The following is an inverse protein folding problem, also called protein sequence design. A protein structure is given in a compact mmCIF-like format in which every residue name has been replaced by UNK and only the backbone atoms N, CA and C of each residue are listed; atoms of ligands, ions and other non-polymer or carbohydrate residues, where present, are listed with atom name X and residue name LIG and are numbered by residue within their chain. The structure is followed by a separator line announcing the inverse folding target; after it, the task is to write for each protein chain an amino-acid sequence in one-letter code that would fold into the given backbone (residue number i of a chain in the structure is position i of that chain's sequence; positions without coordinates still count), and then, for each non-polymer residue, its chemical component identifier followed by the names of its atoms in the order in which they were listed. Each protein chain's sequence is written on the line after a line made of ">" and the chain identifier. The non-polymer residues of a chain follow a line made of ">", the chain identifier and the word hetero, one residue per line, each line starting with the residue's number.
data_IF_291687977392
#
_entry.id   IF_291687977392
#
_cell.length_a   1.000
_cell.length_b   1.000
_cell.length_c   1.000
_cell.angle_alpha   90.00
_cell.angle_beta   90.00
_cell.angle_gamma   90.00
#
_symmetry.space_group_name_H-M   'P 1'
#
loop_
_entity.id
_entity.type
_entity.pdbx_description
1 polymer ?
#
# COMPACT_ATOMS: atom_id res chain seq x y z
N UNK A 1 -25.94 -45.88 13.85
CA UNK A 1 -24.70 -45.13 13.24
C UNK A 1 -25.10 -44.11 12.63
N UNK A 2 -25.52 -44.28 11.30
CA UNK A 2 -26.32 -43.40 9.99
C UNK A 2 -26.70 -42.19 10.79
N UNK A 3 -27.67 -42.01 11.36
CA UNK A 3 -28.57 -41.10 11.92
C UNK A 3 -27.42 -39.60 12.46
N UNK A 4 -26.35 -40.33 13.19
CA UNK A 4 -25.56 -39.38 14.09
C UNK A 4 -24.53 -38.93 13.25
N UNK A 5 -23.98 -39.77 12.21
CA UNK A 5 -23.19 -39.22 10.95
C UNK A 5 -23.65 -38.38 10.48
N UNK A 6 -25.03 -38.91 9.88
CA UNK A 6 -25.95 -37.52 9.08
C UNK A 6 -26.46 -36.15 10.20
N UNK A 7 -26.17 -35.77 11.18
CA UNK A 7 -26.47 -34.61 12.19
C UNK A 7 -24.82 -34.10 12.14
N UNK A 8 -24.20 -35.06 12.23
CA UNK A 8 -22.50 -34.39 12.46
C UNK A 8 -22.33 -33.85 10.91
N UNK A 9 -22.62 -34.62 9.79
CA UNK A 9 -22.70 -33.90 8.34
C UNK A 9 -23.36 -32.19 8.60
N UNK A 10 -24.32 -32.19 8.99
CA UNK A 10 -25.22 -31.34 8.63
C UNK A 10 -24.26 -30.10 9.85
N UNK A 11 -23.87 -30.30 11.09
CA UNK A 11 -23.54 -29.30 11.97
C UNK A 11 -22.22 -29.34 11.63
N UNK A 12 -21.27 -29.79 10.80
CA UNK A 12 -20.16 -29.59 10.28
C UNK A 12 -20.52 -28.11 8.66
N UNK A 13 -21.38 -28.78 7.71
CA UNK A 13 -22.16 -28.11 6.63
C UNK A 13 -21.84 -26.86 7.30
N UNK A 14 -23.14 -26.41 8.44
CA UNK A 14 -23.56 -25.06 9.15
C UNK A 14 -22.39 -24.35 9.74
N UNK A 15 -21.57 -25.44 10.36
CA UNK A 15 -20.27 -24.44 10.71
C UNK A 15 -19.38 -23.94 9.63
N UNK A 16 -19.15 -24.70 8.50
CA UNK A 16 -18.28 -24.25 7.08
C UNK A 16 -19.16 -23.17 6.61
N UNK A 17 -20.51 -23.48 6.65
CA UNK A 17 -21.39 -22.09 5.98
C UNK A 17 -21.25 -21.07 6.40
N UNK A 18 -21.18 -20.57 7.79
CA UNK A 18 -21.40 -19.96 8.43
C UNK A 18 -19.31 -19.06 8.54
N UNK A 19 -18.50 -20.07 8.49
CA UNK A 19 -17.07 -19.57 8.44
C UNK A 19 -16.55 -19.00 7.13
N UNK A 20 -17.48 -18.89 5.96
CA UNK A 20 -17.34 -18.09 4.80
C UNK A 20 -17.45 -17.14 4.59
N UNK A 21 -18.58 -16.30 5.30
CA UNK A 21 -18.99 -15.25 5.23
C UNK A 21 -17.98 -14.46 6.64
N UNK A 22 -18.11 -15.25 7.45
CA UNK A 22 -16.85 -14.63 8.23
C UNK A 22 -15.50 -14.35 8.01
N UNK A 23 -15.14 -15.18 7.41
CA UNK A 23 -13.51 -15.01 6.84
C UNK A 23 -13.26 -13.74 5.88
N UNK A 24 -14.17 -13.68 5.12
CA UNK A 24 -14.09 -12.05 3.86
C UNK A 24 -14.34 -11.24 4.89
N UNK A 25 -15.25 -10.97 5.43
CA UNK A 25 -16.27 -9.98 6.56
C UNK A 25 -15.65 -9.81 7.65
N UNK A 26 -15.62 -10.30 8.50
CA UNK A 26 -14.93 -9.83 9.70
C UNK A 26 -13.44 -10.39 9.99
N UNK A 27 -12.90 -11.72 9.61
CA UNK A 27 -11.61 -11.95 10.28
C UNK A 27 -10.57 -10.74 9.76
N UNK A 28 -10.94 -10.85 7.70
CA UNK A 28 -9.90 -10.27 6.81
C UNK A 28 -10.03 -8.86 7.52
N UNK A 29 -10.93 -8.09 7.63
CA UNK A 29 -11.16 -6.37 7.94
C UNK A 29 -9.46 -6.22 9.23
N UNK A 30 -10.37 -7.50 10.57
CA UNK A 30 -9.59 -7.24 11.56
C UNK A 30 -7.99 -7.31 11.74
N UNK A 31 -8.06 -8.48 11.12
CA UNK A 31 -6.58 -9.24 10.81
C UNK A 31 -5.09 -8.75 9.47
N UNK A 32 -6.10 -7.97 8.44
CA UNK A 32 -5.19 -7.34 7.41
C UNK A 32 -4.91 -5.51 8.18
N UNK A 33 -3.54 -5.93 8.06
CA UNK A 33 -2.92 -4.26 8.82
C UNK A 33 -1.27 -4.35 8.08
N UNK A 34 -1.04 -2.98 7.97
CA UNK A 34 0.48 -3.22 8.15
C UNK A 34 0.93 -3.03 9.81
N UNK A 35 2.20 -3.92 9.56
CA UNK A 35 3.30 -3.90 10.81
C UNK A 35 3.78 -2.75 11.50
N UNK A 36 3.49 -1.99 12.65
CA UNK A 36 4.25 -1.23 13.16
C UNK A 36 5.73 -0.74 13.22
N UNK A 37 6.49 -2.42 12.98
CA UNK A 37 7.94 -2.75 13.33
C UNK A 37 8.53 -3.22 11.78
N UNK A 38 7.53 -2.50 10.63
CA UNK A 38 8.22 -3.12 9.21
C UNK A 38 9.90 -1.86 8.97
N UNK A 39 10.41 -2.43 8.69
CA UNK A 39 11.86 -1.88 7.84
C UNK A 39 12.50 -1.62 5.92
N UNK A 40 11.50 -0.74 5.51
CA UNK A 40 11.88 -1.03 3.98
C UNK A 40 12.78 0.02 3.54
N UNK A 41 13.56 -0.38 2.74
CA UNK A 41 14.56 0.16 1.69
C UNK A 41 13.85 0.04 0.44
N UNK A 42 14.11 1.27 -0.44
CA UNK A 42 14.06 0.91 -2.07
C UNK A 42 14.68 1.97 -2.68
N UNK A 43 15.46 1.55 -3.45
CA UNK A 43 16.38 2.20 -4.33
C UNK A 43 16.44 2.46 -5.45
N UNK A 44 16.23 3.59 -6.37
CA UNK A 44 16.18 4.07 -7.43
C UNK A 44 17.06 4.73 -7.95
N UNK A 45 17.30 4.65 -9.10
CA UNK A 45 18.35 5.37 -10.09
C UNK A 45 18.13 5.95 -11.51
N UNK A 46 18.41 7.23 -11.82
CA UNK A 46 18.64 7.71 -13.10
C UNK A 46 20.11 7.97 -13.55
N UNK A 47 19.83 7.23 -14.77
CA UNK A 47 20.58 7.00 -15.61
C UNK A 47 21.36 8.34 -16.75
N UNK A 48 22.10 8.88 -16.98
CA UNK A 48 22.57 9.77 -17.80
C UNK A 48 21.38 11.09 -17.41
N UNK A 49 21.29 11.70 -16.15
CA UNK A 49 20.59 12.53 -15.27
C UNK A 49 21.45 13.69 -15.78
N UNK A 50 20.57 14.74 -15.46
CA UNK A 50 21.38 16.11 -14.69
C UNK A 50 21.54 15.99 -13.85
N UNK A 51 22.52 16.68 -13.44
CA UNK A 51 22.86 17.29 -11.63
C UNK A 51 23.75 18.96 -11.61
N UNK A 52 23.42 19.49 -11.09
CA UNK A 52 23.76 21.26 -11.13
C UNK A 52 25.04 20.23 -9.32
N UNK A 53 25.88 21.34 -10.49
CA UNK A 53 27.42 21.34 -9.76
C UNK A 53 27.40 22.21 -8.57
N UNK A 54 27.17 22.62 -7.76
CA UNK A 54 26.91 23.80 -6.74
C UNK A 54 28.11 24.78 -6.53
N UNK A 55 29.55 24.01 -6.83
CA UNK A 55 30.93 24.72 -6.86
C UNK A 55 30.48 25.85 -8.07
N UNK A 56 30.62 25.60 -9.44
CA UNK A 56 30.28 26.08 -10.52
C UNK A 56 28.77 26.90 -10.92
N UNK A 57 27.70 26.44 -9.97
CA UNK A 57 26.48 26.34 -10.22
C UNK A 57 26.20 26.45 -11.66
N UNK A 58 26.60 25.39 -12.51
CA UNK A 58 26.41 24.76 -14.07
C UNK A 58 25.93 23.23 -13.85
N UNK A 59 24.65 23.38 -14.72
CA UNK A 59 24.18 21.98 -14.67
C UNK A 59 25.10 20.86 -15.46
N UNK A 60 25.28 19.45 -15.17
CA UNK A 60 26.18 18.62 -15.98
C UNK A 60 25.13 17.29 -16.08
N UNK A 61 25.47 16.88 -16.96
CA UNK A 61 25.21 15.23 -17.10
C UNK A 61 25.73 14.58 -16.65
N UNK A 62 25.64 13.42 -15.60
CA UNK A 62 26.51 12.76 -14.68
C UNK A 62 25.53 11.10 -15.34
N UNK A 63 26.91 10.34 -14.71
CA UNK A 63 26.02 8.76 -15.81
C UNK A 63 25.15 8.25 -14.83
N UNK A 64 25.26 8.60 -13.46
CA UNK A 64 24.29 8.15 -12.68
C UNK A 64 23.97 8.61 -11.40
N UNK A 65 22.60 8.99 -10.82
CA UNK A 65 22.02 9.06 -9.35
C UNK A 65 21.41 8.25 -8.97
N UNK A 66 21.73 8.34 -8.15
CA UNK A 66 20.98 6.82 -6.91
C UNK A 66 19.99 7.94 -5.73
N UNK A 67 18.77 6.99 -5.71
CA UNK A 67 17.89 8.26 -4.56
C UNK A 67 17.47 6.95 -3.65
N UNK A 68 17.58 7.16 -2.53
CA UNK A 68 17.07 5.63 -1.66
C UNK A 68 16.28 6.18 -0.40
N UNK A 69 15.22 5.65 -0.70
CA UNK A 69 14.18 5.96 0.22
C UNK A 69 14.31 4.62 1.16
N UNK A 70 14.10 5.27 3.12
CA UNK A 70 14.05 4.51 3.92
C UNK A 70 12.63 4.25 4.37
N UNK A 71 12.19 3.72 5.10
CA UNK A 71 10.53 3.45 5.77
C UNK A 71 11.14 2.75 6.58
N UNK A 72 10.63 3.29 8.19
CA UNK A 72 10.79 2.97 9.38
C UNK A 72 9.77 2.44 10.61
N UNK A 73 9.12 2.20 10.95
CA UNK A 73 8.26 1.97 11.80
C UNK A 73 8.94 2.26 12.79
N UNK A 74 8.03 3.37 13.86
CA UNK A 74 8.16 3.64 15.24
C UNK A 74 6.97 2.91 15.78
N UNK A 75 7.45 1.80 16.68
CA UNK A 75 6.38 1.00 17.43
C UNK A 75 5.95 1.92 18.29
N UNK A 76 6.74 3.05 18.96
CA UNK A 76 6.30 3.14 20.15
C UNK A 76 5.22 4.30 19.92
N UNK A 77 5.97 5.03 19.18
CA UNK A 77 4.98 5.97 18.76
C UNK A 77 3.49 5.61 18.12
N UNK A 78 3.38 4.49 17.60
CA UNK A 78 2.45 3.99 16.94
C UNK A 78 1.12 3.27 18.28
N UNK A 79 1.86 2.76 18.96
CA UNK A 79 1.19 2.41 20.58
C UNK A 79 0.70 3.74 21.41
N UNK A 80 1.46 4.36 21.22
CA UNK A 80 1.21 6.09 21.96
C UNK A 80 -0.18 6.87 21.68
N UNK A 81 -0.24 6.57 20.05
CA UNK A 81 -0.68 7.52 19.05
C UNK A 81 -2.73 6.58 19.32
N UNK A 82 -2.23 5.06 19.09
CA UNK A 82 -3.72 4.39 18.50
C UNK A 82 -4.29 4.73 20.07
N UNK A 83 -4.10 4.29 20.76
CA UNK A 83 -4.60 4.80 22.62
C UNK A 83 -5.52 5.80 22.78
N UNK A 84 -5.29 7.12 21.81
CA UNK A 84 -6.14 8.43 21.51
C UNK A 84 -6.89 8.26 20.13
N UNK A 85 -6.56 7.74 19.34
CA UNK A 85 -6.93 7.66 17.68
C UNK A 85 -8.35 6.88 17.78
N UNK A 86 -8.46 6.07 18.79
CA UNK A 86 -9.75 4.71 18.76
C UNK A 86 -9.43 3.85 17.37
N UNK A 87 -8.41 3.61 17.02
CA UNK A 87 -8.02 2.75 15.60
C UNK A 87 -6.53 2.24 15.45
N UNK A 88 -6.41 1.17 14.87
CA UNK A 88 -4.82 1.15 14.33
C UNK A 88 -4.02 1.81 13.68
N UNK A 89 -2.65 2.64 14.31
CA UNK A 89 -1.93 3.19 13.48
C UNK A 89 -0.63 3.35 13.52
N UNK A 90 -0.58 3.23 12.54
CA UNK A 90 0.83 3.18 12.22
C UNK A 90 1.69 4.37 11.69
N UNK A 91 3.20 4.68 12.38
CA UNK A 91 4.31 5.71 12.49
C UNK A 91 5.50 5.60 11.71
N UNK A 92 5.26 5.76 10.18
CA UNK A 92 6.74 5.33 9.55
C UNK A 92 7.22 7.10 9.64
N UNK A 93 8.75 7.07 10.04
CA UNK A 93 9.90 7.87 9.61
C UNK A 93 10.41 7.28 8.09
N UNK A 94 10.35 8.02 7.34
CA UNK A 94 10.88 8.20 6.06
C UNK A 94 12.03 8.88 6.04
N UNK A 95 12.76 8.23 5.27
CA UNK A 95 14.18 9.38 4.71
C UNK A 95 14.04 9.26 3.44
N UNK A 96 13.75 10.24 2.39
CA UNK A 96 14.53 10.11 1.04
C UNK A 96 15.61 10.75 0.92
N UNK A 97 16.73 10.44 0.28
CA UNK A 97 18.02 11.09 0.14
C UNK A 97 18.17 10.61 -1.04
N UNK A 98 19.30 11.42 -2.02
CA UNK A 98 20.19 11.66 -3.25
C UNK A 98 21.35 11.44 -2.92
N UNK A 99 22.13 10.56 -3.88
CA UNK A 99 23.54 10.20 -3.52
C UNK A 99 23.92 10.59 -4.93
N UNK A 100 25.31 11.65 -5.09
CA UNK A 100 25.71 12.15 -6.69
C UNK A 100 26.75 10.58 -7.38
N UNK A 101 27.10 11.21 -8.06
CA UNK A 101 27.83 9.56 -8.79
C UNK A 101 29.32 9.79 -8.20
N UNK A 102 29.60 10.95 -7.16
CA UNK A 102 30.61 10.13 -6.53
C UNK A 102 30.25 9.52 -4.87
N UNK A 103 29.10 9.44 -4.68
CA UNK A 103 28.52 8.75 -3.53
C UNK A 103 28.30 9.93 -2.26
N UNK A 104 28.43 10.45 -2.88
CA UNK A 104 27.97 11.59 -1.60
C UNK A 104 26.68 12.37 -1.86
N UNK A 105 26.11 12.50 -0.25
CA UNK A 105 24.95 13.20 -0.49
C UNK A 105 24.40 14.32 -0.36
N UNK A 106 23.76 14.00 -1.65
CA UNK A 106 23.60 15.77 -2.09
C UNK A 106 22.28 16.19 -1.48
N UNK A 107 21.55 15.87 -0.81
CA UNK A 107 20.18 16.39 0.02
C UNK A 107 19.27 15.12 0.22
N UNK A 108 18.49 15.27 1.55
CA UNK A 108 18.20 14.32 2.37
C UNK A 108 16.62 14.60 2.58
N UNK A 109 15.44 14.49 2.67
CA UNK A 109 14.20 15.32 3.22
C UNK A 109 14.09 13.99 3.93
N UNK A 110 13.84 13.75 5.45
CA UNK A 110 13.50 13.19 6.40
C UNK A 110 11.83 13.48 6.07
N UNK A 111 10.93 12.73 6.83
CA UNK A 111 9.62 12.83 6.49
C UNK A 111 9.20 11.64 7.58
N UNK A 112 7.46 12.26 8.63
CA UNK A 112 6.79 11.98 9.52
C UNK A 112 5.55 11.42 9.22
N UNK A 113 5.22 9.96 8.67
CA UNK A 113 3.90 9.97 8.52
C UNK A 113 3.37 9.07 9.04
N UNK A 114 1.74 8.97 9.88
CA UNK A 114 1.02 8.73 10.42
C UNK A 114 -0.48 7.97 9.85
N UNK A 115 -0.56 7.25 9.63
CA UNK A 115 -2.03 6.68 8.79
C UNK A 115 -2.60 5.28 9.73
N UNK A 116 -3.53 5.14 9.76
CA UNK A 116 -4.29 3.96 9.57
C UNK A 116 -3.63 2.26 9.06
N UNK A 117 -3.60 1.97 9.91
CA UNK A 117 -2.75 0.84 9.52
C UNK A 117 -3.67 -0.07 8.36
N UNK A 118 -4.81 -0.07 8.30
CA UNK A 118 -5.97 -1.01 7.49
C UNK A 118 -5.72 0.01 5.87
N UNK A 119 -6.59 0.78 6.05
CA UNK A 119 -7.35 2.27 5.22
C UNK A 119 -5.84 2.47 4.08
N UNK A 120 -4.82 2.56 5.00
CA UNK A 120 -3.32 3.70 4.83
C UNK A 120 -4.03 5.38 4.48
N UNK A 121 -5.37 5.66 5.21
CA UNK A 121 -5.38 6.92 5.04
C UNK A 121 -4.39 7.99 5.88
N UNK A 122 -4.65 9.52 6.00
CA UNK A 122 -3.73 10.04 7.10
C UNK A 122 -4.62 10.01 8.18
N UNK A 123 -3.63 9.72 9.62
CA UNK A 123 -3.92 10.20 11.00
C UNK A 123 -3.65 11.05 11.21
N UNK A 124 -4.49 12.49 11.40
CA UNK A 124 -3.41 13.45 11.59
C UNK A 124 -3.26 13.50 13.28
N UNK A 125 -2.25 13.63 13.42
CA UNK A 125 -1.88 13.18 15.24
C UNK A 125 -0.72 14.61 15.68
N UNK A 126 -0.15 14.55 15.99
CA UNK A 126 0.64 15.45 16.88
C UNK A 126 1.92 14.61 15.73
N UNK A 127 3.17 15.45 15.29
CA UNK A 127 4.38 15.10 14.89
C UNK A 127 4.83 14.63 13.57
N UNK A 128 3.46 14.48 12.36
CA UNK A 128 3.40 14.37 11.10
C UNK A 128 4.52 15.48 10.46
N UNK A 129 5.11 15.76 9.91
CA UNK A 129 6.24 16.31 9.35
C UNK A 129 6.70 15.89 7.87
N UNK A 130 7.32 17.00 7.18
CA UNK A 130 8.48 16.77 5.84
C UNK A 130 9.41 17.75 6.36
N UNK A 131 10.07 17.49 6.18
CA UNK A 131 11.90 17.89 6.35
C UNK A 131 11.15 18.60 7.72
N UNK A 132 10.86 18.40 8.97
CA UNK A 132 10.88 18.66 10.05
C UNK A 132 10.14 20.05 10.26
N UNK A 133 8.98 20.22 9.18
CA UNK A 133 8.21 20.85 9.20
C UNK A 133 6.33 20.24 9.27
N UNK A 134 6.09 21.10 9.98
CA UNK A 134 4.45 20.46 10.38
C UNK A 134 3.65 20.55 8.95
N UNK A 135 2.84 19.46 8.36
CA UNK A 135 2.38 19.13 7.71
C UNK A 135 0.61 18.12 7.91
N UNK A 136 0.16 18.44 7.18
CA UNK A 136 -1.69 18.06 7.27
C UNK A 136 -1.81 17.01 5.96
N UNK A 137 -1.42 15.84 5.52
CA UNK A 137 -1.47 15.16 4.62
C UNK A 137 -2.82 14.78 4.23
N UNK A 138 -3.79 14.63 2.83
CA UNK A 138 -4.90 14.06 2.36
C UNK A 138 -4.32 13.25 1.16
N UNK A 139 -4.92 11.86 1.62
CA UNK A 139 -4.56 10.58 0.66
C UNK A 139 -3.26 10.01 0.69
N UNK A 140 -3.45 9.05 0.14
CA UNK A 140 -2.45 8.19 0.36
C UNK A 140 -0.63 8.77 0.11
N UNK A 141 0.25 7.94 0.36
CA UNK A 141 1.72 8.55 -0.61
C UNK A 141 2.76 7.13 -0.33
N UNK A 142 2.54 5.98 0.64
CA UNK A 142 3.65 4.97 0.62
C UNK A 142 2.90 3.85 -0.39
N UNK A 143 1.59 3.64 0.12
CA UNK A 143 0.59 2.45 -0.47
C UNK A 143 -0.79 2.83 -0.33
N UNK A 144 -1.28 1.97 -1.15
CA UNK A 144 -2.74 2.30 -1.58
C UNK A 144 -3.49 0.85 -0.56
N UNK A 145 -4.89 0.88 -0.15
CA UNK A 145 -5.81 0.39 0.76
C UNK A 145 -5.21 -1.12 -0.68
N UNK A 146 -5.69 -2.05 0.88
CA UNK A 146 -5.88 -3.82 0.35
C UNK A 146 -7.35 -3.50 -0.55
N UNK A 147 -7.00 -4.42 -1.34
CA UNK A 147 -8.18 -4.61 -2.46
C UNK A 147 -8.33 -3.64 -3.06
N UNK A 148 -7.34 -2.90 -3.61
CA UNK A 148 -7.56 -1.28 -3.94
C UNK A 148 -8.26 -1.61 -5.45
N UNK A 149 -8.98 -0.37 -5.29
CA UNK A 149 -9.89 -0.57 -6.40
C UNK A 149 -9.75 0.28 -7.56
N UNK A 150 -10.16 0.26 -9.04
CA UNK A 150 -9.99 0.89 -10.06
C UNK A 150 -10.48 2.22 -9.99
N UNK A 151 -9.68 2.65 -9.49
CA UNK A 151 -10.56 4.49 -9.63
C UNK A 151 -8.96 5.06 -8.63
N UNK A 152 -9.83 6.61 -9.33
CA UNK A 152 -8.66 7.71 -8.76
C UNK A 152 -8.16 7.73 -6.89
N UNK A 153 -7.31 7.97 -6.22
CA UNK A 153 -6.86 8.22 -5.44
C UNK A 153 -6.48 9.76 -5.02
N UNK A 154 -6.58 10.47 -3.81
CA UNK A 154 -5.52 11.81 -3.39
C UNK A 154 -4.40 11.04 -3.12
N UNK A 155 -2.95 11.88 -3.77
CA UNK A 155 -2.20 10.97 -3.40
C UNK A 155 -1.40 12.69 -2.87
N UNK A 156 -0.60 12.46 -1.49
CA UNK A 156 0.24 13.40 -1.53
C UNK A 156 1.68 13.63 -1.49
N UNK A 157 2.07 14.47 -1.93
CA UNK A 157 3.45 14.99 -2.68
C UNK A 157 4.24 15.55 -1.67
N UNK A 158 5.24 14.92 -0.78
CA UNK A 158 6.41 15.96 0.54
C UNK A 158 6.95 16.77 -0.44
N UNK A 159 7.15 16.94 -1.74
CA UNK A 159 7.88 17.96 -2.32
C UNK A 159 7.30 19.57 -2.23
N UNK A 160 6.08 19.38 -2.80
CA UNK A 160 5.20 20.22 -3.15
C UNK A 160 4.17 20.44 -1.54
N UNK A 161 4.05 19.40 -0.59
CA UNK A 161 3.03 19.61 0.80
C UNK A 161 1.81 19.68 0.30
N UNK A 162 1.76 19.03 -0.97
CA UNK A 162 -0.27 19.09 -1.27
C UNK A 162 -0.59 17.65 -1.98
N UNK A 163 -1.70 17.75 -1.79
CA UNK A 163 -2.48 16.56 -2.46
C UNK A 163 -3.10 16.49 -3.87
N UNK A 164 -2.86 15.99 -4.55
CA UNK A 164 -3.57 15.93 -6.11
C UNK A 164 -4.00 14.78 -6.21
N UNK A 165 -4.76 14.54 -7.42
CA UNK A 165 -5.33 13.34 -7.92
C UNK A 165 -4.32 12.54 -8.25
N UNK A 166 -3.56 11.37 -8.32
CA UNK A 166 -3.13 10.08 -9.33
C UNK A 166 -4.27 9.15 -9.89
N UNK A 167 -4.26 9.26 -11.02
CA UNK A 167 -4.94 8.76 -12.04
C UNK A 167 -4.60 7.22 -11.91
N UNK A 168 -5.75 6.09 -12.04
CA UNK A 168 -5.72 4.91 -12.45
C UNK A 168 -5.83 4.72 -14.16
N UNK A 169 -4.84 4.48 -15.32
CA UNK A 169 -4.83 4.48 -16.32
C UNK A 169 -4.77 2.89 -16.91
N UNK A 170 -5.43 1.89 -15.88
CA UNK A 170 -5.62 0.27 -16.70
C UNK A 170 -5.24 -0.22 -15.76
N UNK A 171 -4.83 -1.57 -16.04
CA UNK A 171 -4.45 -2.79 -15.45
C UNK A 171 -3.60 -3.41 -16.58
N UNK A 172 -2.59 -3.65 -16.54
CA UNK A 172 -1.60 -3.94 -17.15
C UNK A 172 -0.82 -5.45 -16.07
N UNK A 173 -0.15 -6.22 -17.26
CA UNK A 173 1.23 -7.59 -16.43
C UNK A 173 2.35 -6.88 -16.17
N UNK A 174 3.10 -6.57 -14.98
CA UNK A 174 4.41 -6.63 -14.85
C UNK A 174 4.90 -8.03 -14.01
N UNK A 175 6.00 -8.18 -14.11
CA UNK A 175 6.58 -9.42 -14.27
C UNK A 175 5.29 -10.36 -13.71
N UNK A 176 4.94 -11.13 -14.07
CA UNK A 176 3.40 -12.00 -14.12
C UNK A 176 2.87 -11.37 -13.29
N UNK A 177 2.81 -10.49 -12.13
CA UNK A 177 1.33 -9.67 -11.60
C UNK A 177 0.87 -9.08 -12.95
N UNK A 178 -0.67 -9.46 -12.48
CA UNK A 178 -1.74 -8.34 -12.79
C UNK A 178 -1.42 -7.50 -12.05
N UNK A 179 -1.28 -5.70 -12.41
CA UNK A 179 -1.16 -4.63 -12.13
C UNK A 179 -2.12 -3.57 -11.87
N UNK A 180 -2.38 -2.93 -11.11
CA UNK A 180 -2.74 -1.73 -11.51
C UNK A 180 -2.11 -0.18 -11.83
N UNK A 181 -2.10 0.38 -13.00
CA UNK A 181 -1.22 1.39 -13.46
C UNK A 181 -1.68 2.53 -13.11
N UNK A 182 -0.91 3.41 -12.06
CA UNK A 182 -1.40 4.69 -11.90
C UNK A 182 -0.20 6.03 -12.24
N UNK A 183 -0.95 7.16 -12.39
CA UNK A 183 0.04 8.33 -12.70
C UNK A 183 -0.72 9.49 -12.48
N UNK A 184 0.43 10.14 -12.06
CA UNK A 184 0.25 11.70 -11.66
C UNK A 184 1.11 12.35 -12.45
N UNK A 185 0.99 13.54 -12.17
CA UNK A 185 1.29 14.81 -12.95
C UNK A 185 1.68 15.74 -12.21
N UNK A 186 2.49 16.78 -11.12
CA UNK A 186 2.64 17.48 -10.57
C UNK A 186 3.11 18.71 -11.27
N UNK A 187 2.49 19.82 -11.87
CA UNK A 187 2.99 20.97 -12.56
C UNK A 187 4.13 21.54 -12.09
N UNK A 188 4.70 22.47 -12.79
CA UNK A 188 5.77 23.17 -12.32
C UNK A 188 5.15 23.96 -11.28
N UNK A 189 5.52 23.88 -9.77
CA UNK A 189 5.40 23.97 -8.22
C UNK A 189 6.48 24.66 -7.78
N UNK A 190 6.41 26.03 -7.01
CA UNK A 190 7.07 26.31 -6.46
C UNK A 190 7.53 25.64 -4.88
N UNK A 191 8.70 24.83 -4.93
CA UNK A 191 9.00 24.30 -3.36
C UNK A 191 9.87 25.07 -2.41
N UNK A 192 10.21 24.41 -1.13
CA UNK A 192 10.76 24.68 0.03
C UNK A 192 12.13 24.50 -0.73
N UNK A 193 13.43 25.18 -0.08
CA UNK A 193 14.29 24.96 -0.39
C UNK A 193 14.90 23.48 0.89
N UNK A 194 15.30 22.55 0.30
CA UNK A 194 15.70 21.37 1.81
C UNK A 194 16.36 21.99 2.44
N UNK A 195 16.13 21.77 4.18
CA UNK A 195 16.49 21.83 5.31
C UNK A 195 18.19 21.44 4.91
N UNK A 196 18.43 20.41 4.67
CA UNK A 196 19.67 20.10 4.25
C UNK A 196 20.73 20.06 3.43
N UNK A 197 20.96 21.96 3.13
CA UNK A 197 21.83 21.92 1.73
C UNK A 197 22.82 20.90 1.39
N UNK A 198 23.29 21.36 -0.01
CA UNK A 198 24.20 20.41 -0.76
C UNK A 198 25.82 21.03 -0.23
N UNK A 199 25.98 21.91 -0.28
CA UNK A 199 26.67 23.01 -0.07
C UNK A 199 26.89 23.59 1.80
N UNK A 200 28.46 22.75 2.37
CA UNK A 200 28.26 22.76 3.90
C UNK A 200 28.40 25.17 3.89
N UNK A 201 27.98 25.16 5.12
CA UNK A 201 27.62 26.56 5.33
C UNK A 201 26.56 27.26 4.88
N UNK A 202 26.07 27.24 3.82
CA UNK A 202 24.70 27.20 2.93
C UNK A 202 23.26 26.90 3.93
N UNK A 203 22.51 28.07 3.96
CA UNK A 203 21.25 27.61 4.47
C UNK A 203 20.47 27.74 3.58
N UNK A 204 18.93 27.44 4.12
CA UNK A 204 17.94 27.35 3.20
C UNK A 204 17.46 29.34 2.93
N UNK A 205 17.83 30.15 4.21
CA UNK A 205 17.82 31.65 4.58
C UNK A 205 18.46 32.25 3.32
N UNK A 206 19.90 31.56 3.64
CA UNK A 206 20.94 32.56 2.42
C UNK A 206 20.56 32.31 0.92
N UNK A 207 19.73 31.66 0.62
CA UNK A 207 19.73 31.13 -0.72
C UNK A 207 18.18 31.95 -1.00
N UNK A 208 17.72 31.99 0.04
CA UNK A 208 16.30 33.51 0.09
C UNK A 208 16.63 34.63 -0.39
N UNK A 209 17.46 35.07 0.69
CA UNK A 209 18.35 35.99 0.08
C UNK A 209 18.37 36.75 -0.92
N UNK A 210 19.06 35.39 -1.65
CA UNK A 210 19.43 35.94 -3.06
C UNK A 210 18.49 36.41 -4.09
N UNK A 211 16.96 35.94 -3.66
CA UNK A 211 16.03 35.91 -4.32
C UNK A 211 15.75 34.31 -5.34
N UNK A 212 16.77 33.62 -5.58
CA UNK A 212 16.60 32.33 -6.13
C UNK A 212 15.75 31.57 -4.97
N UNK A 213 14.94 30.93 -6.37
CA UNK A 213 13.58 30.13 -5.86
C UNK A 213 13.89 28.95 -6.15
N UNK A 214 13.50 27.44 -5.77
CA UNK A 214 13.45 26.46 -6.14
C UNK A 214 11.62 25.90 -6.68
N UNK A 215 12.22 25.08 -8.03
CA UNK A 215 10.94 24.86 -8.48
C UNK A 215 11.15 23.36 -8.77
N UNK A 216 10.06 22.45 -9.26
CA UNK A 216 9.56 21.29 -9.07
C UNK A 216 8.50 20.60 -9.93
N UNK A 217 9.22 19.56 -10.58
CA UNK A 217 7.78 18.90 -11.53
C UNK A 217 8.13 17.70 -11.63
N UNK A 218 7.17 16.75 -11.47
CA UNK A 218 6.85 15.00 -11.86
C UNK A 218 5.99 14.62 -12.63
N UNK A 219 6.45 13.29 -13.35
CA UNK A 219 5.27 12.82 -14.27
C UNK A 219 5.69 11.33 -13.18
N UNK A 220 4.93 10.90 -12.38
CA UNK A 220 5.16 10.04 -11.44
C UNK A 220 3.94 8.82 -11.82
N UNK A 221 4.58 7.42 -11.59
CA UNK A 221 4.50 6.16 -12.32
C UNK A 221 4.38 5.21 -11.58
N UNK A 222 3.08 4.53 -10.87
CA UNK A 222 2.98 3.46 -10.13
C UNK A 222 2.44 1.86 -10.61
N UNK A 223 2.81 0.77 -10.86
CA UNK A 223 2.16 -0.39 -10.72
C UNK A 223 2.04 -0.76 -9.21
N UNK A 224 0.48 -1.06 -9.25
CA UNK A 224 0.28 -1.87 -7.72
C UNK A 224 -0.48 -2.67 -7.82
N UNK A 225 0.05 -3.75 -6.96
CA UNK A 225 -0.85 -5.29 -6.76
C UNK A 225 -2.18 -4.96 -6.35
N UNK A 226 -3.08 -5.42 -6.92
CA UNK A 226 -4.59 -4.77 -6.52
C UNK A 226 -5.03 -5.56 -5.21
N UNK A 227 -4.41 -6.67 -4.80
CA UNK A 227 -4.91 -7.83 -4.00
C UNK A 227 -4.45 -7.03 -2.36
N UNK A 228 -2.91 -6.68 -2.26
CA UNK A 228 -2.06 -5.75 -1.07
C UNK A 228 -2.52 -4.14 -0.92
N UNK A 229 -2.63 -3.87 -2.34
CA UNK A 229 -2.10 -2.57 -2.77
C UNK A 229 -0.96 -1.90 -2.40
N UNK A 230 -0.13 -2.74 -2.69
CA UNK A 230 1.98 -2.45 -2.56
C UNK A 230 2.00 -2.19 -4.00
N UNK A 231 2.77 -1.35 -3.73
CA UNK A 231 3.35 -0.62 -5.17
C UNK A 231 4.72 -1.74 -5.54
N UNK A 232 4.57 -2.30 -7.01
CA UNK A 232 5.69 -3.46 -6.94
C UNK A 232 6.54 -2.64 -7.90
N UNK A 233 6.62 -1.32 -8.21
CA UNK A 233 7.46 -0.71 -9.38
C UNK A 233 7.00 0.59 -8.93
N UNK A 234 7.92 1.85 -9.16
CA UNK A 234 7.38 3.41 -9.04
C UNK A 234 8.75 3.88 -9.97
N UNK A 235 8.30 4.89 -10.83
CA UNK A 235 9.17 5.98 -11.81
C UNK A 235 8.92 6.80 -11.78
N UNK A 236 9.56 8.14 -11.90
CA UNK A 236 9.46 9.35 -12.10
C UNK A 236 9.59 10.29 -12.91
N UNK A 237 9.54 10.72 -14.27
CA UNK A 237 10.22 11.76 -15.18
C UNK A 237 10.54 13.28 -14.12
N UNK A 238 11.62 13.32 -13.24
CA UNK A 238 11.69 13.96 -12.24
C UNK A 238 12.31 15.32 -12.61
N UNK A 239 12.25 17.13 -12.79
CA UNK A 239 13.27 17.88 -12.64
C UNK A 239 12.99 18.58 -11.57
N UNK A 240 13.82 19.57 -11.55
CA UNK A 240 14.31 20.80 -10.38
C UNK A 240 14.99 21.95 -11.06
N UNK A 241 14.29 23.12 -10.81
CA UNK A 241 15.10 24.02 -11.22
C UNK A 241 15.16 25.19 -10.26
N UNK A 242 16.84 26.05 -10.27
CA UNK A 242 16.46 26.98 -9.33
C UNK A 242 16.10 28.26 -10.52
N UNK A 243 15.16 29.01 -10.16
CA UNK A 243 14.91 30.51 -10.84
C UNK A 243 15.34 31.75 -9.89
N UNK A 244 15.41 32.60 -11.18
CA UNK A 244 15.31 33.82 -10.23
C UNK A 244 16.82 34.38 -9.10
N UNK A 245 16.63 35.53 -8.79
CA UNK A 245 18.20 36.00 -7.95
C UNK A 245 19.71 36.01 -8.18
N UNK A 246 19.98 36.77 -7.30
CA UNK A 246 21.69 36.86 -7.69
C UNK A 246 22.43 35.31 -7.53
N UNK A 247 21.85 34.58 -6.85
CA UNK A 247 23.22 33.20 -6.92
C UNK A 247 23.27 32.67 -8.62
N UNK A 248 22.66 33.27 -9.43
CA UNK A 248 22.79 32.53 -10.82
C UNK A 248 23.32 33.51 -11.89
N UNK A 249 23.87 34.06 -11.36
CA UNK A 249 24.93 35.70 -12.01
C UNK A 249 23.91 35.96 -13.07
N UNK A 250 22.81 36.26 -13.13
CA UNK A 250 22.36 36.96 -14.27
C UNK A 250 21.63 35.93 -15.03
N UNK A 251 21.50 34.68 -14.73
CA UNK A 251 20.76 33.13 -15.83
C UNK A 251 19.40 33.67 -14.95
N UNK A 252 18.56 33.43 -15.66
CA UNK A 252 17.00 33.55 -15.54
C UNK A 252 16.64 32.09 -14.87
N UNK A 253 17.13 30.83 -15.14
CA UNK A 253 16.98 29.73 -14.03
C UNK A 253 18.50 29.16 -14.22
N UNK A 254 18.34 28.16 -13.96
CA UNK A 254 19.66 26.67 -13.81
C UNK A 254 18.54 25.38 -13.25
N UNK A 255 18.68 24.34 -14.32
CA UNK A 255 18.61 22.60 -13.54
C UNK A 255 19.21 22.29 -12.96
N UNK A 256 18.43 21.99 -11.54
CA UNK A 256 19.45 21.76 -10.08
C UNK A 256 19.57 19.77 -10.44
N UNK A 257 18.31 19.05 -11.39
CA UNK A 257 17.83 18.13 -11.44
C UNK A 257 17.01 17.79 -12.70
N UNK A 258 17.19 16.67 -13.33
CA UNK A 258 16.28 16.21 -14.28
C UNK A 258 17.05 15.16 -14.66
N UNK A 259 15.70 13.88 -14.58
CA UNK A 259 16.07 12.61 -15.09
C UNK A 259 14.86 11.73 -15.10
N UNK A 260 14.83 10.46 -15.48
CA UNK A 260 14.13 9.21 -15.26
C UNK A 260 15.03 8.87 -14.21
N UNK A 261 13.83 8.78 -12.67
CA UNK A 261 14.33 8.00 -11.87
C UNK A 261 13.45 6.75 -11.85
N UNK A 262 14.02 5.31 -11.91
CA UNK A 262 13.36 4.20 -11.87
C UNK A 262 14.22 3.17 -10.70
N UNK A 263 13.31 2.91 -10.22
CA UNK A 263 13.19 1.50 -9.14
C UNK A 263 14.59 0.32 -9.72
N UNK A 264 15.83 0.06 -8.94
CA UNK A 264 16.54 -0.71 -9.28
C UNK A 264 15.79 -2.07 -9.09
N UNK A 265 16.56 -2.71 -10.29
CA UNK A 265 16.35 -3.92 -10.66
C UNK A 265 15.88 -4.95 -9.47
N UNK A 266 17.03 -5.62 -8.82
CA UNK A 266 17.09 -6.22 -7.31
C UNK A 266 16.07 -5.61 -6.67
N UNK A 267 16.10 -4.40 -6.27
CA UNK A 267 14.69 -3.91 -5.51
C UNK A 267 13.35 -4.12 -6.14
N UNK A 268 13.35 -4.17 -7.34
CA UNK A 268 11.79 -4.55 -8.31
C UNK A 268 11.91 -6.13 -7.80
N UNK A 269 12.53 -6.88 -8.19
CA UNK A 269 12.46 -9.04 -8.01
C UNK A 269 12.60 -8.88 -6.55
N UNK A 270 12.88 -7.96 -5.42
CA UNK A 270 12.69 -8.42 -3.99
C UNK A 270 10.98 -8.09 -3.73
N UNK A 271 10.72 -7.07 -4.13
CA UNK A 271 9.20 -6.54 -3.85
C UNK A 271 7.95 -6.97 -4.56
N UNK A 272 8.90 -7.87 -6.00
CA UNK A 272 7.85 -8.41 -6.39
C UNK A 272 7.44 -9.92 -5.83
N UNK A 273 8.36 -10.47 -5.28
CA UNK A 273 8.56 -11.42 -4.39
C UNK A 273 8.07 -11.70 -3.46
N UNK A 274 7.97 -10.57 -2.51
CA UNK A 274 7.31 -10.33 -1.25
C UNK A 274 5.51 -9.77 -1.35
N UNK A 275 5.42 -8.88 -2.23
CA UNK A 275 4.10 -9.09 -2.87
C UNK A 275 3.46 -10.13 -2.99
N UNK A 276 4.35 -11.17 -3.92
CA UNK A 276 3.24 -12.63 -4.13
C UNK A 276 2.77 -12.79 -3.09
N UNK A 277 3.95 -13.07 -2.11
CA UNK A 277 3.72 -13.90 -1.00
C UNK A 277 2.27 -13.40 0.15
N UNK A 278 2.57 -12.02 0.06
CA UNK A 278 1.71 -11.14 0.98
C UNK A 278 0.50 -11.27 0.49
N UNK A 279 -0.06 -11.35 -1.02
CA UNK A 279 -1.03 -11.67 -1.99
C UNK A 279 -1.63 -12.81 -1.23
N UNK A 280 -0.87 -13.83 -1.58
CA UNK A 280 -1.59 -15.32 -1.58
C UNK A 280 -1.98 -15.57 0.27
N UNK A 281 -1.47 -14.60 1.05
CA UNK A 281 -2.28 -14.94 2.39
C UNK A 281 -3.51 -14.10 2.17
N UNK A 282 -3.62 -12.56 1.63
CA UNK A 282 -4.28 -12.19 1.65
C UNK A 282 -5.58 -12.28 0.84
N UNK A 283 -4.95 -13.37 -0.30
CA UNK A 283 -6.47 -13.78 -1.44
C UNK A 283 -6.70 -15.09 -0.30
N UNK A 284 -6.15 -15.52 0.54
CA UNK A 284 -6.49 -17.17 1.18
C UNK A 284 -7.71 -16.65 2.44
N UNK A 285 -7.71 -15.51 2.66
CA UNK A 285 -8.84 -14.90 3.59
C UNK A 285 -10.06 -14.28 2.49
N UNK A 286 -9.75 -13.51 1.95
CA UNK A 286 -10.64 -13.05 1.11
C UNK A 286 -10.97 -13.46 -0.34
N UNK A 287 -10.64 -14.73 -0.57
CA UNK A 287 -11.35 -15.80 -1.57
C UNK A 287 -10.77 -17.19 -1.69
N UNK A 288 -10.03 -17.82 -1.00
CA UNK A 288 -9.53 -18.88 -1.55
C UNK A 288 -10.86 -20.29 -0.12
N UNK A 289 -10.01 -19.74 1.05
CA UNK A 289 -10.97 -20.16 1.75
C UNK A 289 -12.56 -19.83 2.44
N UNK A 290 -12.94 -18.90 1.77
CA UNK A 290 -14.35 -18.14 1.77
C UNK A 290 -15.27 -19.27 0.65
N UNK A 291 -14.61 -19.80 -0.59
CA UNK A 291 -14.94 -20.36 -1.83
C UNK A 291 -14.97 -21.55 -1.01
N UNK A 292 -13.76 -22.49 -0.50
CA UNK A 292 -13.89 -23.34 0.50
C UNK A 292 -14.45 -23.80 0.95
N UNK A 293 -14.65 -23.09 2.38
CA UNK A 293 -15.59 -23.23 3.07
C UNK A 293 -17.03 -23.54 2.70
N UNK A 294 -17.25 -22.70 1.88
CA UNK A 294 -18.72 -22.57 0.98
C UNK A 294 -19.09 -23.59 0.27
N UNK A 295 -18.22 -23.95 -0.67
CA UNK A 295 -17.86 -25.60 -1.42
C UNK A 295 -18.12 -27.02 -0.84
N UNK A 296 -17.57 -26.77 0.84
CA UNK A 296 -17.26 -28.07 1.29
C UNK A 296 -18.63 -28.11 2.42
N UNK A 297 -19.17 -26.76 3.01
CA UNK A 297 -20.32 -26.67 3.61
C UNK A 297 -21.63 -27.42 2.11
N UNK A 298 -21.58 -26.76 0.70
CA UNK A 298 -22.66 -27.73 0.08
C UNK A 298 -22.42 -29.76 -0.21
N UNK A 299 -21.10 -29.59 -0.35
CA UNK A 299 -21.24 -31.26 -0.35
C UNK A 299 -21.37 -31.65 1.16
N UNK A 300 -20.95 -31.23 2.17
CA UNK A 300 -21.47 -32.21 3.45
C UNK A 300 -22.62 -31.87 3.79
N UNK A 301 -23.56 -30.78 3.32
CA UNK A 301 -25.02 -30.78 3.46
C UNK A 301 -25.80 -31.61 2.67
N UNK A 302 -25.47 -31.75 1.18
CA UNK A 302 -26.13 -32.74 0.26
C UNK A 302 -25.57 -34.05 0.33
N UNK A 303 -24.34 -34.81 1.64
CA UNK A 303 -23.98 -35.76 1.52
C UNK A 303 -24.89 -36.60 3.26
N UNK A 304 -25.43 -35.01 3.91
CA UNK A 304 -26.09 -35.25 4.91
C UNK A 304 -27.74 -35.53 4.57
N UNK A 305 -27.72 -34.71 3.42
CA UNK A 305 -28.88 -35.26 2.78
C UNK A 305 -29.91 -36.58 2.36
N UNK A 306 -28.49 -36.97 1.84
CA UNK A 306 -28.19 -38.14 0.81
C UNK A 306 -28.46 -39.20 1.93
N UNK A 307 -27.97 -39.12 2.78
CA UNK A 307 -27.56 -40.38 3.72
C UNK A 307 -28.65 -40.11 4.82
N UNK A 308 -29.50 -39.22 5.00
CA UNK A 308 -30.58 -39.25 5.40
C UNK A 308 -32.13 -39.61 4.80
N UNK A 309 -32.08 -39.44 3.35
CA UNK A 309 -33.28 -39.85 2.52
C UNK A 309 -32.60 -41.76 2.14
N UNK A 310 -31.39 -42.34 2.24
CA UNK A 310 -30.81 -43.48 1.90
C UNK A 310 -31.59 -44.21 3.52
N UNK A 311 -31.24 -43.72 4.23
CA UNK A 311 -31.54 -44.20 5.45
C UNK A 311 -33.76 -44.90 6.03
N UNK A 312 -34.33 -43.21 5.59
CA UNK A 312 -35.71 -43.42 5.48
C UNK A 312 -36.43 -44.43 4.46
N UNK A 313 -35.41 -44.75 3.59
CA UNK A 313 -35.82 -45.66 2.23
C UNK A 313 -36.04 -47.05 2.84
N UNK A 314 -34.96 -47.31 4.05
CA UNK A 314 -34.80 -48.87 4.79
C UNK A 314 -35.35 -48.98 5.87
N UNK A 315 -36.46 -48.29 5.88
CA UNK A 315 -37.36 -49.09 7.26
C UNK A 315 -38.09 -49.62 6.66
N UNK A 316 -38.58 -51.03 7.11
CA UNK A 316 -39.77 -51.78 7.12
C UNK A 316 -41.18 -51.03 7.39
N UNK A 317 -41.62 -51.04 6.50
CA UNK A 317 -43.22 -50.59 6.57
C UNK A 317 -43.54 -51.07 7.68
N UNK A 318 -44.94 -50.56 8.97
CA UNK A 318 -45.08 -50.85 9.89
C UNK A 318 -46.17 -51.91 9.46
N UNK A 319 -46.62 -53.08 10.21
CA UNK A 319 -47.50 -54.01 9.98
C UNK A 319 -48.91 -52.84 9.90
N UNK A 320 -49.80 -52.76 9.09
CA UNK A 320 -51.03 -52.35 9.15
C UNK A 320 -51.50 -53.10 10.59
N UNK A 321 -51.66 -52.07 11.45
CA UNK A 321 -52.36 -52.49 12.62
C UNK A 321 -53.83 -53.21 12.69
N UNK A 322 -53.63 -54.62 13.00
CA UNK A 322 -55.22 -55.49 12.93
C UNK A 322 -56.45 -54.74 13.56
N UNK A 323 -57.34 -54.30 13.14
CA UNK A 323 -58.70 -53.72 13.71
C UNK A 323 -59.05 -54.78 14.75
N UNK A 324 -58.67 -54.65 15.58
CA UNK A 324 -59.85 -54.87 17.04
C UNK A 324 -60.98 -55.39 16.73
N UNK A 325 -61.26 -55.89 17.30
CA UNK A 325 -63.40 -56.24 16.62
C UNK A 325 -63.85 -55.60 17.95
N UNK A 326 -64.73 -54.77 17.62
CA UNK A 326 -65.52 -54.26 18.90
C UNK A 326 -66.41 -55.56 19.92
N UNK A 327 -66.46 -55.25 20.98
CA UNK A 327 -67.24 -56.26 21.73
C UNK A 327 -68.66 -55.99 21.87
N UNK A 328 -69.61 -56.86 21.34
CA UNK A 328 -71.02 -56.80 21.62
C UNK A 328 -71.15 -57.26 22.64
N UNK A 329 -71.72 -55.86 23.39
CA UNK A 329 -72.32 -56.18 25.01
C UNK A 329 -73.61 -57.18 24.85
N UNK A 330 -73.31 -58.13 25.69
CA UNK A 330 -74.93 -59.13 25.85
C UNK A 330 -75.96 -59.10 24.67
#
# INVERSE_FOLDING_TARGET
>A
MRRKTSLLLLALAVFFAALSPLMRWYAFPRLAKIPANEYQTMVLEAKNATLLDYGSLKARTVPKVTIVQTLKGDVEASEKIEKTAGRDVVVWDGLSYVQGPDGKMVSRVPERYIFDAHTQEPVHATGETVDGDPVRRKGIEFKWPFLTEKRDYEYFDAQTRTSAPIHYRGTRTFRGLKVYYFEQTVPWTRVAMPKTMPVKGITPADVARTGTTRWYTTVRRFWVEPVTGAPVNGEEIHQEELRGGTLLGGRAKVTAFAGHVKMREDYIDHTVSVVKANRTLVLLMTSYLPWSFLLLALLLLSLSLYLEARARRTRPRAPAARATPQPVTA
#
